data_IF_387773507288
#
_entry.id   IF_387773507288
#
_cell.length_a   1.000
_cell.length_b   1.000
_cell.length_c   1.000
_cell.angle_alpha   90.00
_cell.angle_beta   90.00
_cell.angle_gamma   90.00
#
_symmetry.space_group_name_H-M   'P 1'
#
loop_
_entity.id
_entity.type
_entity.pdbx_description
1 polymer ?
#
# COMPACT_ATOMS: atom_id res chain seq x y z
N UNK A 1 -3.34 -8.84 -5.76
CA UNK A 1 -2.23 -8.02 -5.67
C UNK A 1 -0.98 -8.32 -5.40
N UNK A 2 -0.51 -6.98 -6.35
CA UNK A 2 1.05 -6.96 -7.15
C UNK A 2 1.93 -6.71 -5.26
N UNK A 3 2.69 -7.30 -5.05
CA UNK A 3 3.88 -6.68 -3.62
C UNK A 3 4.94 -6.81 -3.85
N UNK A 4 5.65 -5.77 -3.66
CA UNK A 4 7.70 -6.01 -3.74
C UNK A 4 7.38 -6.60 -1.94
N UNK A 5 8.70 -7.92 -2.28
CA UNK A 5 8.94 -8.33 -0.80
C UNK A 5 9.87 -7.52 -0.59
N UNK A 6 9.63 -7.40 0.94
CA UNK A 6 10.57 -6.54 1.48
C UNK A 6 11.65 -7.13 2.49
N UNK A 7 11.18 -8.63 2.76
CA UNK A 7 12.15 -9.56 3.39
C UNK A 7 11.49 -11.27 2.78
N UNK A 8 12.85 -11.90 2.87
CA UNK A 8 12.47 -13.11 2.39
C UNK A 8 11.33 -14.10 3.22
N UNK A 9 10.57 -14.41 2.05
CA UNK A 9 9.15 -15.24 2.04
C UNK A 9 9.26 -16.54 1.68
N UNK A 10 8.68 -17.27 2.09
CA UNK A 10 8.23 -18.76 1.51
C UNK A 10 6.86 -18.65 0.80
N UNK A 11 6.94 -18.63 -0.47
CA UNK A 11 5.74 -18.43 -1.12
C UNK A 11 5.45 -19.56 -2.51
N UNK A 12 4.30 -19.96 -2.77
CA UNK A 12 4.03 -21.10 -3.85
C UNK A 12 5.64 -22.34 -4.23
N UNK A 13 5.95 -22.79 -2.72
CA UNK A 13 6.90 -23.74 -2.91
C UNK A 13 8.37 -22.71 -3.23
N UNK A 14 9.06 -22.01 -3.42
CA UNK A 14 10.20 -20.95 -3.52
C UNK A 14 10.13 -20.29 -2.25
N UNK A 15 11.49 -20.28 -1.83
CA UNK A 15 12.06 -18.67 -1.31
C UNK A 15 11.85 -17.66 -2.28
N UNK A 16 11.14 -16.52 -2.02
CA UNK A 16 11.28 -15.33 -2.78
C UNK A 16 12.00 -14.29 -1.83
N UNK A 17 12.67 -13.76 -2.46
CA UNK A 17 13.70 -12.76 -1.64
C UNK A 17 13.25 -11.26 -1.75
N UNK A 18 14.23 -10.40 -1.53
CA UNK A 18 14.05 -9.18 -0.95
C UNK A 18 13.92 -8.52 -2.38
N UNK A 19 13.19 -7.59 -3.01
CA UNK A 19 12.97 -6.52 -4.19
C UNK A 19 12.40 -7.53 -4.77
N UNK A 20 11.82 -8.78 -4.63
CA UNK A 20 11.15 -9.50 -6.41
C UNK A 20 9.20 -8.74 -5.68
N UNK A 21 8.82 -9.37 -6.76
CA UNK A 21 7.53 -8.82 -6.85
C UNK A 21 6.30 -10.12 -7.05
N UNK A 22 5.82 -10.25 -6.15
CA UNK A 22 4.82 -11.51 -6.04
C UNK A 22 3.45 -10.81 -6.36
N UNK A 23 2.43 -11.50 -7.09
CA UNK A 23 0.93 -11.44 -7.13
C UNK A 23 0.24 -12.40 -5.96
N UNK A 24 -0.32 -12.01 -5.08
CA UNK A 24 -1.53 -12.84 -4.02
C UNK A 24 -2.91 -12.16 -3.60
N UNK A 25 -3.71 -13.00 -3.09
CA UNK A 25 -4.78 -12.62 -2.78
C UNK A 25 -4.61 -11.40 -2.03
N UNK A 26 -5.92 -10.30 -1.73
CA UNK A 26 -6.07 -8.78 -1.04
C UNK A 26 -6.06 -9.46 0.58
N UNK A 27 -6.35 -10.41 1.32
CA UNK A 27 -6.12 -10.79 2.53
C UNK A 27 -5.09 -11.19 2.62
N UNK A 28 -4.23 -12.06 1.94
CA UNK A 28 -2.82 -12.80 2.38
C UNK A 28 -1.87 -11.69 1.88
N UNK A 29 -2.38 -10.30 1.09
CA UNK A 29 -0.97 -9.33 1.16
C UNK A 29 -1.85 -8.37 2.04
N UNK A 30 -2.52 -8.25 2.39
CA UNK A 30 -2.54 -6.98 3.30
C UNK A 30 -2.05 -7.64 4.76
N UNK A 31 -2.07 -9.13 4.77
CA UNK A 31 -1.43 -9.86 6.42
C UNK A 31 0.06 -9.53 5.86
N UNK A 32 0.63 -9.71 4.76
CA UNK A 32 2.08 -9.32 4.54
C UNK A 32 2.48 -7.56 4.68
N UNK A 33 1.71 -7.00 4.20
CA UNK A 33 2.30 -5.24 4.77
C UNK A 33 1.84 -5.21 6.24
N UNK A 34 0.84 -5.82 6.92
CA UNK A 34 0.87 -5.54 8.25
C UNK A 34 2.11 -5.89 8.90
N UNK A 35 2.73 -7.33 8.85
CA UNK A 35 3.85 -7.83 9.43
C UNK A 35 4.67 -7.21 9.05
N UNK A 36 5.29 -6.39 8.25
CA UNK A 36 6.03 -5.65 7.38
C UNK A 36 7.00 -6.96 6.23
N UNK A 37 6.14 -7.74 5.70
CA UNK A 37 7.25 -8.52 4.74
C UNK A 37 6.82 -8.08 3.50
N UNK A 38 5.98 -7.15 2.75
CA UNK A 38 6.16 -7.02 1.61
C UNK A 38 5.41 -5.40 1.84
N UNK A 39 5.35 -4.66 0.85
CA UNK A 39 4.93 -3.76 0.18
C UNK A 39 3.78 -3.44 -0.80
N UNK A 40 2.68 -3.10 -0.87
CA UNK A 40 2.17 -2.11 -2.48
C UNK A 40 3.11 -1.83 -2.84
N UNK A 41 3.44 -2.37 -4.38
CA UNK A 41 3.85 -1.26 -5.59
C UNK A 41 2.95 -0.53 -5.76
N UNK A 42 4.06 0.64 -5.23
CA UNK A 42 3.06 2.00 -6.22
C UNK A 42 3.04 2.31 -7.27
N UNK A 43 1.94 1.51 -7.81
CA UNK A 43 2.35 1.89 -9.28
C UNK A 43 1.87 3.35 -9.53
N UNK A 44 2.80 4.19 -9.80
CA UNK A 44 2.63 5.76 -10.04
C UNK A 44 1.02 6.16 -10.50
N UNK A 45 0.19 6.08 -9.81
CA UNK A 45 -0.61 7.25 -9.45
C UNK A 45 -1.02 8.11 -8.77
N UNK A 46 -0.28 9.22 -9.01
CA UNK A 46 -0.43 10.37 -8.60
C UNK A 46 -1.65 10.47 -7.72
N UNK A 47 -1.44 10.35 -6.43
CA UNK A 47 -1.92 11.23 -5.01
C UNK A 47 -0.99 12.28 -4.59
N UNK A 48 -1.64 13.52 -5.18
CA UNK A 48 -2.45 13.95 -5.06
C UNK A 48 -3.59 13.54 -4.04
N UNK A 49 -2.67 13.87 -2.55
CA UNK A 49 -3.27 13.67 -0.94
C UNK A 49 -4.34 14.17 -0.84
N UNK A 50 -5.53 13.30 -0.39
CA UNK A 50 -6.90 13.56 -0.04
C UNK A 50 -6.78 15.18 0.71
N UNK A 51 -6.84 15.99 -0.28
CA UNK A 51 -7.77 17.81 0.25
C UNK A 51 -8.89 17.04 1.16
N UNK A 52 -8.51 16.58 2.47
CA UNK A 52 -9.80 17.20 3.93
C UNK A 52 -9.53 17.68 4.69
N UNK A 53 -10.36 18.72 5.56
CA UNK A 53 -11.27 18.72 5.38
C UNK A 53 -11.39 19.99 5.38
N UNK A 54 -12.91 20.91 4.52
CA UNK A 54 -13.17 21.72 4.51
C UNK A 54 -13.40 22.06 6.30
N UNK A 55 -13.24 23.55 6.66
CA UNK A 55 -12.88 24.55 7.59
C UNK A 55 -12.98 26.02 7.55
N UNK A 56 -13.87 26.45 7.10
CA UNK A 56 -14.56 28.30 7.94
C UNK A 56 -15.19 28.63 7.05
N UNK A 57 -16.37 28.68 6.86
CA UNK A 57 -17.73 29.73 6.47
C UNK A 57 -17.30 30.82 7.38
N UNK A 58 -17.13 31.81 6.86
CA UNK A 58 -16.49 32.92 6.48
C UNK A 58 -18.75 34.09 6.04
N UNK A 59 -19.25 33.60 7.23
CA UNK A 59 -20.41 34.33 7.54
C UNK A 59 -20.04 35.91 7.92
N UNK A 60 -19.83 36.48 7.76
CA UNK A 60 -19.82 38.28 7.87
C UNK A 60 -20.09 39.06 7.12
N UNK A 61 -21.31 39.48 6.62
CA UNK A 61 -21.78 40.59 7.14
C UNK A 61 -21.04 42.02 7.28
N UNK A 62 -21.30 42.59 6.01
CA UNK A 62 -21.57 44.02 6.29
C UNK A 62 -22.44 44.51 4.94
#
# INVERSE_FOLDING_TARGET
MKLTVLRAIYFEGQVITEGHVIDTVEQHGRELIQKGYAAEIAETHTLAEPTEPEDKGENKGE
#
